data_IF_476815120160
#
_entry.id   IF_476815120160
#
_cell.length_a   1.000
_cell.length_b   1.000
_cell.length_c   1.000
_cell.angle_alpha   90.00
_cell.angle_beta   90.00
_cell.angle_gamma   90.00
#
_symmetry.space_group_name_H-M   'P 1'
#
loop_
_entity.id
_entity.type
_entity.pdbx_description
1 polymer ?
#
# COMPACT_ATOMS: atom_id res chain seq x y z
N UNK A 1 -19.17 8.16 64.05
CA UNK A 1 -20.12 8.83 62.45
C UNK A 1 -19.23 8.80 61.26
N UNK A 2 -19.40 8.24 60.53
CA UNK A 2 -18.23 7.75 59.36
C UNK A 2 -17.65 9.06 58.84
N UNK A 3 -16.91 9.64 58.04
CA UNK A 3 -16.54 10.26 56.95
C UNK A 3 -15.53 9.06 55.78
N UNK A 4 -16.78 8.87 54.77
CA UNK A 4 -16.26 9.09 53.42
C UNK A 4 -17.75 8.98 53.06
N UNK A 5 -17.93 9.97 51.67
CA UNK A 5 -17.31 9.60 50.28
C UNK A 5 -16.95 10.44 49.56
N UNK A 6 -15.90 11.35 49.84
CA UNK A 6 -15.41 12.12 48.71
C UNK A 6 -14.96 11.06 48.13
N UNK A 7 -14.12 10.30 47.83
CA UNK A 7 -13.29 9.90 46.85
C UNK A 7 -14.57 9.06 45.71
N UNK A 8 -15.90 8.63 46.10
CA UNK A 8 -16.82 8.74 45.24
C UNK A 8 -16.59 9.55 43.94
N UNK A 9 -16.68 10.84 44.56
CA UNK A 9 -17.12 12.34 43.64
C UNK A 9 -15.96 11.85 42.62
N UNK A 10 -14.57 11.89 42.93
CA UNK A 10 -13.30 12.27 42.24
C UNK A 10 -13.16 11.12 41.09
N UNK A 11 -13.67 10.26 41.57
CA UNK A 11 -13.46 8.95 40.10
C UNK A 11 -14.97 9.02 39.64
N UNK A 12 -16.14 9.89 39.31
CA UNK A 12 -16.78 10.09 38.57
C UNK A 12 -16.18 10.84 37.63
N UNK A 13 -15.73 11.99 38.10
CA UNK A 13 -14.74 12.88 37.11
C UNK A 13 -13.78 12.26 36.21
N UNK A 14 -13.35 11.58 36.35
CA UNK A 14 -12.55 10.84 35.43
C UNK A 14 -13.03 9.80 34.68
N UNK A 15 -13.99 9.46 34.69
CA UNK A 15 -14.93 8.61 33.65
C UNK A 15 -15.10 9.44 32.34
N UNK A 16 -15.08 10.65 32.63
CA UNK A 16 -16.02 11.74 31.71
C UNK A 16 -15.04 12.43 30.42
N UNK A 17 -13.51 12.21 31.06
CA UNK A 17 -11.91 12.39 30.28
C UNK A 17 -11.38 11.24 30.08
N UNK A 18 -12.21 10.03 29.75
CA UNK A 18 -11.08 9.14 28.87
C UNK A 18 -11.52 9.51 27.63
N UNK A 19 -10.71 10.38 26.54
CA UNK A 19 -10.77 10.27 25.15
C UNK A 19 -11.42 8.58 24.57
N UNK A 20 -12.35 8.36 23.72
CA UNK A 20 -12.56 6.77 23.61
C UNK A 20 -11.07 6.54 23.23
N UNK A 21 -10.97 5.32 23.58
CA UNK A 21 -10.13 4.08 23.09
C UNK A 21 -10.19 4.65 21.11
N UNK A 22 -8.75 5.01 20.39
CA UNK A 22 -9.01 5.01 18.75
C UNK A 22 -9.09 3.65 18.43
N UNK A 23 -10.57 3.46 18.64
CA UNK A 23 -11.05 1.99 17.90
C UNK A 23 -10.41 2.75 16.11
N UNK A 24 -9.97 1.82 15.61
CA UNK A 24 -9.64 2.19 14.12
C UNK A 24 -10.42 2.64 13.37
N UNK A 25 -9.92 4.05 12.76
CA UNK A 25 -11.41 4.89 11.86
C UNK A 25 -12.11 4.08 11.35
N UNK A 26 -13.22 3.99 11.34
CA UNK A 26 -13.41 2.90 10.05
C UNK A 26 -14.05 3.81 9.30
N UNK A 27 -12.54 3.88 8.21
CA UNK A 27 -12.82 4.31 7.07
C UNK A 27 -14.15 4.49 5.78
N UNK A 28 -14.71 5.52 5.77
CA UNK A 28 -15.79 5.10 5.39
C UNK A 28 -15.33 4.98 3.31
N UNK A 29 -15.85 4.33 2.68
CA UNK A 29 -15.62 3.96 1.53
C UNK A 29 -14.89 5.02 0.64
N UNK A 30 -15.45 5.95 0.78
CA UNK A 30 -14.99 7.32 -0.20
C UNK A 30 -13.31 7.71 0.49
N UNK A 31 -13.60 7.55 2.01
CA UNK A 31 -12.04 8.49 2.67
C UNK A 31 -10.95 7.24 1.97
N UNK A 32 -11.48 5.66 2.63
CA UNK A 32 -10.51 4.55 1.96
C UNK A 32 -9.95 4.35 0.49
N UNK A 33 -10.56 4.97 -0.25
CA UNK A 33 -10.64 5.18 -1.73
C UNK A 33 -9.62 5.85 -2.13
N UNK A 34 -9.91 7.48 -1.41
CA UNK A 34 -9.12 8.47 -1.86
C UNK A 34 -7.75 8.50 -0.85
N UNK A 35 -7.89 7.48 0.38
CA UNK A 35 -5.99 7.69 1.02
C UNK A 35 -5.72 5.82 -0.21
N UNK A 36 -6.28 5.02 -0.80
CA UNK A 36 -5.57 4.01 -1.50
C UNK A 36 -5.07 4.48 -2.68
N UNK A 37 -5.71 5.58 -3.30
CA UNK A 37 -5.23 6.50 -4.48
C UNK A 37 -4.35 7.33 -4.22
N UNK A 38 -4.46 7.72 -3.03
CA UNK A 38 -2.88 8.63 -2.71
C UNK A 38 -1.73 7.98 -2.62
N UNK A 39 -1.77 6.43 -1.62
CA UNK A 39 -0.61 6.00 -1.43
C UNK A 39 -0.02 5.48 -2.90
N UNK A 40 -0.94 5.18 -4.32
CA UNK A 40 -0.05 5.05 -5.38
C UNK A 40 0.37 6.53 -5.59
N UNK A 41 -0.43 7.35 -5.51
CA UNK A 41 0.38 9.27 -6.21
C UNK A 41 1.84 9.12 -5.32
N UNK A 42 2.00 8.78 -3.94
CA UNK A 42 3.04 9.08 -3.84
C UNK A 42 3.96 8.16 -4.03
N UNK A 43 3.88 6.98 -4.28
CA UNK A 43 4.86 5.80 -4.84
C UNK A 43 5.35 6.64 -5.95
N UNK A 44 4.57 6.51 -7.12
CA UNK A 44 4.58 7.16 -8.51
C UNK A 44 5.49 8.75 -8.25
N UNK A 45 5.46 9.23 -7.13
CA UNK A 45 6.29 10.23 -7.21
C UNK A 45 7.58 10.05 -6.63
N UNK A 46 7.39 9.40 -5.57
CA UNK A 46 8.63 8.69 -5.01
C UNK A 46 9.23 7.98 -6.18
N UNK A 47 9.06 7.19 -7.15
CA UNK A 47 10.09 6.62 -8.01
C UNK A 47 10.53 7.57 -9.07
N UNK A 48 9.64 8.69 -9.27
CA UNK A 48 10.22 9.86 -10.12
C UNK A 48 11.44 10.32 -9.79
N UNK A 49 11.71 10.45 -8.24
CA UNK A 49 13.06 10.84 -8.10
C UNK A 49 14.30 10.09 -8.03
N UNK A 50 14.09 8.69 -8.60
CA UNK A 50 14.89 7.61 -8.24
C UNK A 50 16.13 8.02 -9.21
N UNK A 51 17.21 7.57 -9.32
CA UNK A 51 18.26 8.55 -10.38
C UNK A 51 18.62 6.74 -10.82
N UNK A 52 17.77 6.96 -12.18
CA UNK A 52 17.94 5.90 -12.92
C UNK A 52 18.63 6.24 -14.35
N UNK A 53 19.53 5.12 -14.92
CA UNK A 53 20.24 5.41 -15.91
C UNK A 53 19.82 5.66 -17.65
N UNK A 54 19.01 4.52 -17.61
CA UNK A 54 18.13 4.09 -18.84
C UNK A 54 16.90 3.81 -18.37
N UNK A 55 15.28 4.09 -18.91
CA UNK A 55 14.25 3.62 -18.57
C UNK A 55 14.20 2.59 -19.64
N UNK A 56 13.91 0.98 -19.35
CA UNK A 56 13.72 -0.78 -20.12
C UNK A 56 12.48 0.14 -20.71
N UNK A 57 11.77 -0.15 -21.84
CA UNK A 57 10.07 -0.15 -22.45
C UNK A 57 9.90 -1.66 -22.15
N UNK A 58 8.52 -1.60 -21.45
CA UNK A 58 7.68 -2.78 -20.97
C UNK A 58 7.05 -3.22 -22.73
N UNK A 59 7.45 -4.59 -22.88
CA UNK A 59 7.12 -5.11 -23.94
C UNK A 59 5.39 -5.78 -23.72
N UNK A 60 3.77 -6.19 -24.42
CA UNK A 60 3.29 -6.49 -24.44
C UNK A 60 2.84 -7.42 -23.32
N UNK A 61 3.79 -8.49 -23.40
CA UNK A 61 3.51 -9.60 -22.43
C UNK A 61 3.44 -9.30 -21.08
N UNK A 62 4.84 -8.07 -20.58
CA UNK A 62 5.04 -7.70 -19.40
C UNK A 62 3.62 -7.13 -19.24
N UNK A 63 3.03 -5.91 -20.24
CA UNK A 63 2.00 -5.12 -19.64
C UNK A 63 0.94 -5.78 -18.90
N UNK A 64 0.74 -7.25 -20.24
CA UNK A 64 -0.21 -7.76 -19.57
C UNK A 64 -0.51 -8.71 -18.48
N UNK A 65 0.53 -9.03 -17.93
CA UNK A 65 1.06 -9.49 -17.14
C UNK A 65 1.02 -8.83 -15.80
N UNK A 66 1.08 -7.86 -15.88
CA UNK A 66 1.01 -6.70 -14.71
C UNK A 66 -0.10 -6.02 -14.71
N UNK A 67 -1.48 -6.63 -15.46
CA UNK A 67 -2.72 -5.86 -15.43
C UNK A 67 -3.36 -7.19 -15.35
N UNK A 68 -2.78 -8.47 -14.65
CA UNK A 68 -3.66 -9.60 -14.82
C UNK A 68 -3.89 -9.82 -13.28
N UNK A 69 -5.14 -9.57 -12.71
CA UNK A 69 -6.01 -9.76 -11.46
C UNK A 69 -5.14 -10.63 -10.94
N UNK A 70 -5.21 -11.98 -11.60
CA UNK A 70 -4.51 -13.30 -10.64
C UNK A 70 -3.01 -12.82 -10.19
N UNK A 71 -2.48 -12.26 -10.81
CA UNK A 71 -1.02 -12.09 -10.52
C UNK A 71 -0.70 -10.57 -10.03
N UNK A 72 -1.72 -10.13 -9.52
CA UNK A 72 -1.63 -8.73 -9.06
C UNK A 72 -0.73 -9.19 -7.04
N UNK A 73 -1.05 -10.07 -6.51
CA UNK A 73 -0.95 -10.05 -5.56
C UNK A 73 0.41 -10.99 -5.49
N UNK A 74 1.05 -12.12 -6.60
CA UNK A 74 2.16 -12.53 -6.60
C UNK A 74 3.59 -11.14 -7.52
N UNK A 75 2.72 -10.40 -8.30
CA UNK A 75 4.03 -8.91 -8.68
C UNK A 75 3.72 -8.33 -7.67
N UNK A 76 3.09 -8.08 -6.41
CA UNK A 76 3.68 -7.64 -5.74
C UNK A 76 4.76 -7.74 -4.85
N UNK A 77 4.80 -9.27 -4.61
CA UNK A 77 5.44 -9.95 -3.60
C UNK A 77 7.14 -9.66 -4.25
N UNK A 78 7.17 -9.50 -5.90
CA UNK A 78 8.52 -9.31 -6.55
C UNK A 78 8.68 -8.03 -6.36
N UNK A 79 8.19 -7.47 -6.66
CA UNK A 79 8.18 -5.56 -6.18
C UNK A 79 8.89 -5.08 -5.05
N UNK A 80 8.29 -5.48 -3.45
CA UNK A 80 8.69 -6.29 -1.95
C UNK A 80 9.92 -6.31 -2.11
N UNK A 81 10.12 -7.31 -2.63
CA UNK A 81 11.41 -8.32 -2.78
C UNK A 81 13.09 -7.22 -3.16
N UNK A 82 12.31 -6.79 -4.38
CA UNK A 82 13.25 -6.13 -5.25
C UNK A 82 13.32 -4.61 -4.46
N UNK A 83 12.13 -3.84 -3.85
CA UNK A 83 12.76 -2.61 -2.99
C UNK A 83 13.01 -3.60 -1.83
N UNK A 84 12.98 -4.35 -0.82
CA UNK A 84 14.14 -4.50 0.07
C UNK A 84 15.31 -4.42 0.14
N UNK A 85 15.43 -4.82 -1.02
CA UNK A 85 17.27 -5.79 -1.57
C UNK A 85 17.78 -4.23 -2.31
N UNK A 86 17.01 -3.02 -2.77
CA UNK A 86 17.65 -2.46 -3.17
C UNK A 86 17.64 -0.46 -2.90
N UNK A 87 16.38 -0.76 -1.85
CA UNK A 87 15.82 0.55 -1.22
C UNK A 87 16.42 0.49 -0.01
N UNK A 88 15.37 -0.69 0.45
CA UNK A 88 16.06 -1.17 2.63
C UNK A 88 14.43 -0.84 2.57
N UNK A 89 14.28 -1.41 3.67
CA UNK A 89 13.32 -2.28 4.40
C UNK A 89 12.51 -0.71 5.28
N UNK A 90 12.82 -0.19 5.24
CA UNK A 90 13.07 1.52 5.46
C UNK A 90 12.41 2.54 4.79
N UNK A 91 12.76 2.28 3.50
CA UNK A 91 12.20 3.10 2.15
C UNK A 91 10.71 3.63 2.32
N UNK A 92 10.56 4.82 1.62
CA UNK A 92 8.71 5.44 2.24
C UNK A 92 8.72 4.38 0.57
N UNK A 93 8.99 4.02 -0.49
CA UNK A 93 8.23 2.89 -1.24
C UNK A 93 8.03 1.95 -0.67
N UNK A 94 8.63 1.12 0.02
CA UNK A 94 8.40 0.01 0.93
C UNK A 94 7.15 -0.44 1.15
N UNK A 95 7.62 0.96 2.38
CA UNK A 95 6.24 0.69 3.38
C UNK A 95 4.63 1.01 2.87
N UNK A 96 5.10 1.72 1.99
CA UNK A 96 3.50 2.22 1.21
C UNK A 96 3.30 1.21 0.20
N UNK A 97 4.31 -0.04 0.07
CA UNK A 97 3.75 -1.09 -1.06
C UNK A 97 3.18 -1.93 -0.30
N UNK A 98 3.86 -2.05 0.88
CA UNK A 98 2.94 -3.29 2.33
C UNK A 98 1.70 -2.15 2.57
N UNK A 99 1.33 -1.22 2.43
CA UNK A 99 -0.56 -0.83 2.72
C UNK A 99 -1.15 -0.87 1.60
N UNK A 100 -0.25 -1.39 0.34
CA UNK A 100 -1.01 -1.51 -1.04
C UNK A 100 -1.70 -3.13 -0.74
N UNK A 101 -0.81 -4.29 -0.21
CA UNK A 101 -1.64 -5.44 -0.03
C UNK A 101 -2.79 -5.64 0.39
N UNK A 102 -2.93 -5.18 1.64
CA UNK A 102 -4.48 -5.90 2.05
C UNK A 102 -5.61 -5.23 0.73
N UNK A 103 -4.99 -4.11 0.24
CA UNK A 103 -6.35 -3.84 -1.12
C UNK A 103 -6.41 -5.07 -2.20
N UNK A 104 -5.37 -5.55 -2.43
CA UNK A 104 -5.04 -6.72 -3.57
C UNK A 104 -6.22 -7.98 -3.88
N UNK A 105 -6.77 -8.65 -5.02
CA UNK A 105 -7.54 -9.70 -4.34
C UNK A 105 -6.53 -10.63 -3.95
N UNK A 106 -6.96 -11.83 -3.18
CA UNK A 106 -6.05 -13.14 -2.65
C UNK A 106 -6.06 -14.15 -3.67
N UNK A 107 -6.71 -13.80 -5.05
CA UNK A 107 -6.79 -14.92 -6.09
C UNK A 107 -5.03 -15.48 -5.92
N UNK A 108 -4.90 -16.97 -6.08
CA UNK A 108 -3.70 -17.75 -6.24
C UNK A 108 -3.99 -17.92 -8.15
N UNK A 109 -2.90 -18.02 -8.36
CA UNK A 109 -2.25 -18.19 -9.84
C UNK A 109 -1.40 -19.05 -10.09
N UNK A 110 -1.14 -20.12 -10.46
CA UNK A 110 -0.02 -21.00 -10.98
C UNK A 110 1.00 -20.17 -12.10
N UNK A 111 0.50 -18.91 -12.82
CA UNK A 111 1.65 -18.13 -13.63
C UNK A 111 2.58 -17.65 -13.05
N UNK A 112 3.68 -17.82 -13.76
CA UNK A 112 4.87 -16.99 -12.71
C UNK A 112 4.43 -15.23 -12.83
N UNK A 113 5.07 -14.65 -11.79
CA UNK A 113 5.17 -13.79 -11.62
C UNK A 113 5.42 -12.40 -12.43
N UNK A 114 6.10 -11.22 -12.44
CA UNK A 114 6.62 -10.57 -13.39
C UNK A 114 8.06 -10.49 -12.49
N UNK A 115 8.78 -10.79 -13.83
CA UNK A 115 10.62 -10.47 -13.14
C UNK A 115 11.04 -9.63 -13.55
N UNK A 116 11.63 -8.78 -12.17
CA UNK A 116 12.52 -7.53 -12.24
C UNK A 116 13.51 -8.07 -12.36
N UNK A 117 14.29 -6.94 -13.02
CA UNK A 117 15.99 -7.82 -13.43
C UNK A 117 16.48 -6.95 -12.54
N UNK A 118 17.29 -8.12 -12.10
CA UNK A 118 18.63 -8.09 -10.92
C UNK A 118 19.65 -6.69 -11.15
N UNK A 119 18.81 -6.09 -9.69
CA UNK A 119 20.20 -4.68 -10.18
C UNK A 119 19.39 -3.88 -11.16
N UNK A 120 18.63 -3.78 -11.42
CA UNK A 120 17.98 -2.62 -12.46
C UNK A 120 16.73 -1.70 -12.20
N UNK A 121 17.23 -0.39 -11.17
CA UNK A 121 16.45 0.56 -10.70
C UNK A 121 15.70 0.87 -11.85
N UNK A 122 16.06 1.00 -13.29
CA UNK A 122 14.72 1.20 -14.47
C UNK A 122 14.18 0.54 -14.52
N UNK A 123 14.28 -0.57 -14.55
CA UNK A 123 13.31 -2.10 -15.06
C UNK A 123 12.14 -1.66 -13.66
N UNK A 124 12.57 -2.00 -12.66
CA UNK A 124 11.69 -1.70 -11.41
C UNK A 124 10.74 -0.58 -11.71
N UNK A 125 11.34 0.31 -12.02
CA UNK A 125 10.69 1.82 -11.75
C UNK A 125 9.75 1.79 -13.15
N UNK A 126 9.85 1.10 -13.97
CA UNK A 126 9.07 1.14 -15.33
C UNK A 126 8.17 -0.16 -14.85
N UNK A 127 7.91 -1.38 -14.57
CA UNK A 127 7.06 -1.88 -14.10
C UNK A 127 6.61 -1.48 -12.89
N UNK A 128 6.69 -1.27 -12.04
CA UNK A 128 5.87 -0.88 -10.59
C UNK A 128 5.19 0.62 -11.37
N UNK A 129 5.90 1.42 -12.31
CA UNK A 129 4.64 2.47 -13.05
C UNK A 129 3.10 1.87 -12.93
N UNK A 130 3.56 0.78 -14.02
CA UNK A 130 2.85 0.13 -14.75
C UNK A 130 1.53 -0.69 -14.19
N UNK A 131 2.23 -1.41 -13.24
CA UNK A 131 1.70 -2.06 -12.30
C UNK A 131 1.25 -1.24 -11.31
N UNK A 132 1.21 -0.22 -10.85
CA UNK A 132 0.13 0.92 -9.92
C UNK A 132 -0.64 1.55 -10.99
N UNK A 133 -0.57 1.72 -12.53
CA UNK A 133 -1.68 2.05 -13.50
C UNK A 133 -2.98 1.44 -13.02
N UNK A 134 -2.57 -0.27 -13.17
CA UNK A 134 -3.48 -1.38 -13.01
C UNK A 134 -4.48 -1.64 -11.60
N UNK A 135 -3.80 -0.94 -10.92
CA UNK A 135 -4.74 -1.19 -9.83
C UNK A 135 -5.30 -0.28 -9.28
N UNK A 136 -4.71 1.22 -9.83
CA UNK A 136 -5.69 2.41 -10.25
C UNK A 136 -6.84 2.15 -10.62
N UNK A 137 -6.70 1.59 -11.90
CA UNK A 137 -7.71 1.41 -12.80
C UNK A 137 -9.21 0.67 -12.13
N UNK A 138 -8.39 -0.36 -11.57
CA UNK A 138 -9.50 -1.78 -10.88
C UNK A 138 -9.91 -0.52 -9.96
N UNK A 139 -9.42 0.25 -9.23
CA UNK A 139 -10.00 0.75 -7.69
C UNK A 139 -11.19 1.99 -8.55
N UNK A 140 -10.68 2.12 -9.36
CA UNK A 140 -11.65 3.11 -10.75
C UNK A 140 -12.77 2.65 -11.05
N UNK A 141 -12.96 1.53 -11.27
CA UNK A 141 -13.75 0.74 -11.78
C UNK A 141 -14.97 0.15 -10.94
N UNK A 142 -14.38 -0.10 -9.45
CA UNK A 142 -15.40 -0.71 -8.19
C UNK A 142 -16.57 0.35 -8.03
N UNK A 143 -16.70 1.53 -8.78
CA UNK A 143 -17.66 2.45 -8.45
C UNK A 143 -18.52 2.59 -9.27
N UNK A 144 -18.73 2.59 -10.74
CA UNK A 144 -19.51 1.99 -11.67
C UNK A 144 -20.38 0.76 -11.60
#
# INVERSE_FOLDING_TARGET
>A
MSSLPILHRLLFLLALQAPQAQGATLKTPGTQQCYELNLIREITNDLDKLPVASEDSLNSNEKRRLMETSLQRPNLEEFLTFATNSLGEDSKIMKNLKEIQPILPTAMSTKEPILIEKDNLGDFRVKLKEYLSAIRDSLNCKNT
#
